data_IF_624492970706
#
_entry.id   IF_624492970706
#
_cell.length_a   1.000
_cell.length_b   1.000
_cell.length_c   1.000
_cell.angle_alpha   90.00
_cell.angle_beta   90.00
_cell.angle_gamma   90.00
#
_symmetry.space_group_name_H-M   'P 1'
#
loop_
_entity.id
_entity.type
_entity.pdbx_description
1 polymer ?
#
# COMPACT_ATOMS: atom_id res chain seq x y z
N UNK A 1 27.10 19.33 -57.10
CA UNK A 1 26.58 20.78 -57.64
C UNK A 1 26.82 21.34 -56.19
N UNK A 2 27.33 22.49 -56.53
CA UNK A 2 27.79 24.04 -55.62
C UNK A 2 26.96 24.06 -54.57
N UNK A 3 26.97 25.44 -53.72
CA UNK A 3 27.24 26.34 -53.39
C UNK A 3 27.75 26.54 -51.47
N UNK A 4 28.48 26.75 -51.46
CA UNK A 4 29.00 28.21 -50.19
C UNK A 4 28.18 29.21 -49.90
N UNK A 5 28.22 29.64 -48.82
CA UNK A 5 28.11 30.70 -48.46
C UNK A 5 28.71 30.69 -46.38
N UNK A 6 29.49 31.27 -46.45
CA UNK A 6 30.48 32.07 -45.49
C UNK A 6 29.37 33.22 -44.58
N UNK A 7 29.93 34.33 -43.43
CA UNK A 7 29.74 34.33 -42.45
C UNK A 7 29.06 35.43 -41.99
N UNK A 8 28.46 35.85 -40.76
CA UNK A 8 28.59 37.17 -39.98
C UNK A 8 29.01 36.63 -38.22
N UNK A 9 30.35 37.02 -37.91
CA UNK A 9 30.50 38.52 -37.36
C UNK A 9 29.62 39.15 -36.15
N UNK A 10 30.10 38.65 -35.24
CA UNK A 10 30.49 40.00 -34.54
C UNK A 10 31.67 39.89 -33.21
N UNK A 11 32.08 39.72 -32.38
CA UNK A 11 32.64 41.45 -32.11
C UNK A 11 32.32 41.66 -30.85
N UNK A 12 33.00 42.16 -29.78
CA UNK A 12 33.47 42.43 -29.19
C UNK A 12 34.13 41.62 -27.90
N UNK A 13 35.34 41.04 -27.92
CA UNK A 13 36.58 41.43 -26.55
C UNK A 13 36.02 42.94 -25.81
N UNK A 14 35.81 42.32 -24.05
CA UNK A 14 35.99 43.49 -23.50
C UNK A 14 36.74 42.38 -22.30
N UNK A 15 38.24 43.05 -22.43
CA UNK A 15 38.99 42.22 -21.23
C UNK A 15 38.23 43.00 -19.56
N UNK A 16 38.48 42.15 -18.84
CA UNK A 16 39.32 41.98 -17.51
C UNK A 16 38.69 42.56 -16.41
N UNK A 17 38.88 42.49 -15.03
CA UNK A 17 39.35 41.08 -14.65
C UNK A 17 38.13 41.39 -13.24
N UNK A 18 38.36 40.10 -12.48
CA UNK A 18 38.60 39.79 -10.86
C UNK A 18 37.07 40.05 -10.52
N UNK A 19 36.55 38.61 -9.95
CA UNK A 19 36.05 38.65 -8.62
C UNK A 19 36.07 37.22 -8.51
N UNK A 20 36.40 36.68 -7.06
CA UNK A 20 35.97 36.17 -6.13
C UNK A 20 35.89 34.37 -6.45
N UNK A 21 36.45 33.40 -5.80
CA UNK A 21 36.39 32.42 -4.83
C UNK A 21 35.95 31.20 -5.74
N UNK A 22 36.81 29.80 -5.39
CA UNK A 22 36.26 28.46 -5.89
C UNK A 22 34.58 28.84 -5.52
N UNK A 23 34.07 28.45 -6.19
CA UNK A 23 32.01 27.87 -6.13
C UNK A 23 32.90 26.27 -5.97
N UNK A 24 32.30 26.20 -4.31
CA UNK A 24 32.39 24.34 -4.13
C UNK A 24 31.32 23.83 -4.85
N UNK A 25 32.53 22.60 -5.51
CA UNK A 25 31.20 21.44 -6.24
C UNK A 25 30.18 20.98 -5.60
N UNK A 26 28.87 21.61 -5.20
CA UNK A 26 27.76 20.59 -4.97
C UNK A 26 27.66 19.75 -5.69
N UNK A 27 28.69 18.04 -5.13
CA UNK A 27 28.46 17.21 -5.42
C UNK A 27 26.79 16.72 -5.36
N UNK A 28 26.08 17.10 -6.36
CA UNK A 28 24.75 16.13 -6.88
C UNK A 28 25.06 15.00 -6.32
N UNK A 29 24.44 14.35 -5.29
CA UNK A 29 23.75 13.10 -4.63
C UNK A 29 22.77 13.08 -5.86
N UNK A 30 23.08 11.68 -6.74
CA UNK A 30 21.90 11.30 -6.94
C UNK A 30 21.67 10.45 -6.50
N UNK A 31 20.01 10.98 -6.62
CA UNK A 31 19.17 10.57 -5.96
C UNK A 31 18.59 8.75 -6.30
N UNK A 32 18.55 7.85 -5.22
CA UNK A 32 18.45 6.89 -6.21
C UNK A 32 16.65 7.03 -6.74
N UNK A 33 16.26 7.08 -8.12
CA UNK A 33 15.47 6.42 -8.03
C UNK A 33 14.55 5.34 -7.71
N UNK A 34 14.10 5.44 -6.63
CA UNK A 34 13.43 4.15 -5.97
C UNK A 34 12.35 3.61 -6.94
N UNK A 35 12.83 2.39 -7.48
CA UNK A 35 12.23 1.64 -8.11
C UNK A 35 10.44 1.18 -7.42
N UNK A 36 9.42 2.66 -7.98
CA UNK A 36 8.05 2.44 -6.72
C UNK A 36 7.58 0.93 -7.93
N UNK A 37 8.03 -0.56 -6.69
CA UNK A 37 7.41 -1.16 -6.95
C UNK A 37 5.82 -1.21 -6.95
N UNK A 38 5.28 -1.71 -7.89
CA UNK A 38 3.63 -2.10 -8.26
C UNK A 38 3.62 -3.09 -7.00
N UNK A 39 2.81 -2.03 -6.22
CA UNK A 39 2.57 -2.75 -4.99
C UNK A 39 1.47 -4.16 -5.64
N UNK A 40 1.77 -5.28 -5.76
CA UNK A 40 0.69 -6.29 -5.71
C UNK A 40 -0.80 -6.46 -4.51
N UNK A 41 -1.62 -6.12 -5.05
CA UNK A 41 -2.56 -5.70 -3.95
C UNK A 41 -2.94 -7.38 -4.49
N UNK A 42 -3.56 -7.69 -3.40
CA UNK A 42 -4.29 -8.94 -3.41
C UNK A 42 -5.77 -8.92 -2.63
N UNK A 43 -7.21 -9.42 -3.50
CA UNK A 43 -7.90 -9.43 -2.29
C UNK A 43 -8.67 -10.88 -2.28
N UNK A 44 -8.98 -11.25 -1.21
CA UNK A 44 -9.24 -12.78 -0.97
C UNK A 44 -11.32 -12.82 -0.57
N UNK A 45 -11.51 -13.42 -1.61
CA UNK A 45 -13.12 -13.15 -1.54
C UNK A 45 -13.50 -14.79 -1.02
N UNK A 46 -14.42 -15.29 -0.12
CA UNK A 46 -15.17 -16.60 0.42
C UNK A 46 -16.20 -16.58 -0.29
N UNK A 47 -16.75 -17.09 -1.49
CA UNK A 47 -17.91 -17.65 -1.98
C UNK A 47 -18.88 -18.61 -1.17
N UNK A 48 -20.14 -18.29 -0.15
CA UNK A 48 -20.71 -19.35 0.25
C UNK A 48 -22.18 -19.29 -0.58
N UNK A 49 -23.00 -20.60 -0.88
CA UNK A 49 -24.20 -20.36 -1.88
C UNK A 49 -24.04 -19.22 -3.22
N UNK A 50 -23.30 -19.03 -3.63
CA UNK A 50 -23.69 -17.98 -4.36
C UNK A 50 -23.47 -16.51 -4.29
N UNK A 51 -23.31 -16.37 -2.80
CA UNK A 51 -22.92 -15.18 -2.00
C UNK A 51 -21.32 -14.64 -1.48
N UNK A 52 -21.04 -13.76 -1.98
CA UNK A 52 -19.54 -13.14 -2.08
C UNK A 52 -19.05 -12.86 -0.76
N UNK A 53 -18.52 -13.74 0.70
CA UNK A 53 -18.02 -12.39 1.48
C UNK A 53 -16.57 -12.52 1.71
N UNK A 54 -16.07 -11.43 2.61
CA UNK A 54 -14.91 -10.98 2.68
C UNK A 54 -14.56 -11.74 4.22
N UNK A 55 -13.25 -13.00 4.01
CA UNK A 55 -12.80 -13.21 5.55
C UNK A 55 -12.36 -12.55 6.36
N UNK A 56 -11.91 -10.96 6.06
CA UNK A 56 -11.13 -9.97 7.26
C UNK A 56 -12.47 -9.52 7.83
N UNK A 57 -13.40 -9.39 7.22
CA UNK A 57 -15.04 -8.82 7.62
C UNK A 57 -15.53 -9.85 8.43
N UNK A 58 -15.66 -11.02 8.26
CA UNK A 58 -16.48 -11.79 8.98
C UNK A 58 -15.46 -12.03 10.39
N UNK A 59 -13.96 -11.99 9.98
CA UNK A 59 -12.72 -12.29 11.31
C UNK A 59 -13.25 -10.95 12.27
N UNK A 60 -13.53 -9.46 11.81
CA UNK A 60 -13.80 -8.22 12.70
C UNK A 60 -14.70 -8.68 13.30
N UNK A 61 -15.86 -8.45 12.64
CA UNK A 61 -17.43 -8.87 13.19
C UNK A 61 -17.54 -9.73 14.37
N UNK A 62 -16.46 -11.02 14.33
CA UNK A 62 -16.51 -11.80 15.10
C UNK A 62 -15.81 -11.07 16.49
N UNK A 63 -14.77 -10.54 16.46
CA UNK A 63 -14.19 -9.50 16.91
C UNK A 63 -15.13 -8.68 17.93
N UNK A 64 -15.49 -7.92 17.23
CA UNK A 64 -16.53 -7.04 18.06
C UNK A 64 -17.77 -7.78 18.51
N UNK A 65 -18.45 -8.88 17.74
CA UNK A 65 -19.33 -9.24 18.70
C UNK A 65 -18.53 -10.04 20.39
N UNK A 66 -17.29 -10.59 20.12
CA UNK A 66 -16.82 -11.46 20.95
C UNK A 66 -16.58 -9.96 22.04
N UNK A 67 -16.05 -9.00 22.15
CA UNK A 67 -15.80 -7.77 22.86
C UNK A 67 -17.07 -7.23 23.64
N UNK A 68 -18.39 -7.47 22.64
CA UNK A 68 -19.17 -7.06 23.24
C UNK A 68 -20.13 -7.95 24.85
N UNK A 69 -19.76 -9.17 24.43
CA UNK A 69 -19.99 -10.51 24.92
C UNK A 69 -19.09 -10.47 26.46
N UNK A 70 -17.83 -10.40 25.83
CA UNK A 70 -16.64 -9.93 26.75
C UNK A 70 -16.06 -9.30 26.49
N UNK A 71 -15.78 -8.06 27.70
CA UNK A 71 -14.58 -6.70 27.07
C UNK A 71 -13.15 -7.51 27.29
N UNK A 72 -12.75 -7.75 27.77
CA UNK A 72 -11.34 -8.98 27.91
C UNK A 72 -11.19 -10.35 26.96
N UNK A 73 -11.57 -9.93 25.52
CA UNK A 73 -11.01 -11.16 24.74
C UNK A 73 -9.96 -11.16 24.50
N UNK A 74 -9.47 -12.50 25.03
CA UNK A 74 -7.71 -12.95 24.71
C UNK A 74 -8.21 -13.08 22.89
N UNK A 75 -8.41 -14.25 22.60
CA UNK A 75 -8.44 -15.36 21.75
C UNK A 75 -9.80 -15.09 20.96
N UNK A 76 -9.91 -15.12 19.82
CA UNK A 76 -11.71 -15.48 19.10
C UNK A 76 -10.89 -16.69 18.06
N UNK A 77 -11.51 -17.50 17.94
CA UNK A 77 -11.12 -18.37 16.96
C UNK A 77 -12.41 -18.31 16.00
N UNK A 78 -12.64 -18.47 14.63
CA UNK A 78 -13.75 -18.29 13.64
C UNK A 78 -13.49 -19.58 12.92
N UNK A 79 -14.44 -20.47 12.95
CA UNK A 79 -14.80 -21.18 11.88
C UNK A 79 -16.12 -21.21 11.32
N UNK A 80 -16.13 -21.45 9.72
CA UNK A 80 -17.01 -21.10 8.50
C UNK A 80 -17.35 -22.30 8.59
N UNK A 81 -18.85 -22.45 8.35
CA UNK A 81 -19.44 -24.08 8.17
C UNK A 81 -20.38 -23.26 6.52
N UNK A 82 -19.87 -23.62 5.39
CA UNK A 82 -20.06 -22.73 4.42
C UNK A 82 -21.60 -24.05 3.93
N UNK A 83 -21.84 -25.27 4.63
CA UNK A 83 -23.09 -26.41 4.17
C UNK A 83 -24.24 -25.11 4.94
N UNK A 84 -24.31 -24.08 5.82
CA UNK A 84 -24.89 -23.70 6.52
C UNK A 84 -25.18 -21.96 6.87
N UNK A 85 -24.07 -21.35 5.66
CA UNK A 85 -23.65 -19.99 5.12
C UNK A 85 -23.56 -19.25 7.06
N UNK A 86 -23.02 -20.05 8.29
CA UNK A 86 -22.62 -19.68 9.23
C UNK A 86 -21.21 -19.38 9.95
N UNK A 87 -20.87 -18.59 10.18
CA UNK A 87 -19.33 -18.20 11.11
C UNK A 87 -19.38 -18.41 12.48
N UNK A 88 -19.28 -19.95 13.45
CA UNK A 88 -19.37 -19.73 14.21
C UNK A 88 -17.67 -19.14 15.03
N UNK A 89 -18.00 -18.69 16.03
CA UNK A 89 -17.15 -18.44 16.87
C UNK A 89 -16.64 -18.68 18.11
N UNK A 90 -15.48 -18.91 18.92
CA UNK A 90 -15.01 -19.21 20.47
C UNK A 90 -14.35 -17.96 20.81
N UNK A 91 -14.56 -17.44 22.17
CA UNK A 91 -13.72 -16.62 22.80
C UNK A 91 -12.67 -17.04 24.28
N UNK A 92 -11.55 -17.02 23.99
CA UNK A 92 -11.01 -17.75 24.77
C UNK A 92 -11.15 -19.42 25.15
N UNK A 93 -11.57 -19.83 24.17
CA UNK A 93 -11.56 -21.30 24.14
C UNK A 93 -13.34 -21.80 24.68
N UNK A 94 -13.93 -20.73 25.26
CA UNK A 94 -15.23 -21.08 25.54
C UNK A 94 -16.15 -20.60 23.91
N UNK A 95 -16.72 -21.78 23.74
CA UNK A 95 -17.75 -21.40 22.69
C UNK A 95 -18.80 -21.72 23.07
N UNK A 96 -20.33 -21.18 22.79
CA UNK A 96 -21.89 -20.79 22.80
C UNK A 96 -22.75 -20.78 21.54
N UNK A 97 -23.50 -21.61 21.52
CA UNK A 97 -24.35 -21.88 20.29
C UNK A 97 -25.22 -20.21 19.65
N UNK A 98 -24.71 -19.35 21.22
CA UNK A 98 -25.02 -18.15 20.22
C UNK A 98 -24.08 -17.18 19.40
N UNK A 99 -22.81 -18.05 19.46
CA UNK A 99 -21.87 -17.47 19.27
C UNK A 99 -21.86 -18.12 17.80
N UNK A 100 -22.50 -17.10 16.79
CA UNK A 100 -22.60 -17.17 15.57
C UNK A 100 -22.95 -15.98 14.74
N UNK A 101 -22.23 -15.96 13.18
CA UNK A 101 -23.00 -14.98 13.01
C UNK A 101 -23.05 -15.55 11.32
N UNK A 102 -24.01 -15.57 10.91
CA UNK A 102 -25.03 -15.75 9.57
C UNK A 102 -24.05 -14.52 8.63
N UNK A 103 -23.78 -16.03 7.61
CA UNK A 103 -22.99 -14.88 5.84
C UNK A 103 -24.59 -14.58 5.39
#
# INVERSE_FOLDING_TARGET
>A
MVKTKTPVEKKETVKKPAAKAPVTEKKTAAKPAVKKEVAVTSALTLQINGTDYDPAKIQNDAVEAAKKIKADVKDVKVYIKADESVAYYTIDGEGSADYKIEL
#
